data_IF_694412918435
#
_entry.id   IF_694412918435
#
_cell.length_a   1.000
_cell.length_b   1.000
_cell.length_c   1.000
_cell.angle_alpha   90.00
_cell.angle_beta   90.00
_cell.angle_gamma   90.00
#
_symmetry.space_group_name_H-M   'P 1'
#
loop_
_entity.id
_entity.type
_entity.pdbx_description
1 polymer ?
#
# COMPACT_ATOMS: atom_id res chain seq x y z
N UNK A 1 7.66 40.31 -69.35
CA UNK A 1 8.23 38.75 -69.33
C UNK A 1 9.23 38.47 -68.00
N UNK A 2 8.50 37.42 -66.53
CA UNK A 2 8.80 37.66 -65.61
C UNK A 2 8.46 37.95 -64.51
N UNK A 3 7.41 38.17 -63.73
CA UNK A 3 6.90 38.52 -62.44
C UNK A 3 8.15 38.54 -61.34
N UNK A 4 7.88 39.25 -60.63
CA UNK A 4 8.17 39.09 -59.06
C UNK A 4 7.37 38.20 -58.13
N UNK A 5 7.61 37.50 -57.52
CA UNK A 5 7.11 37.02 -55.85
C UNK A 5 8.05 36.87 -55.62
N UNK A 6 7.95 36.92 -53.88
CA UNK A 6 8.70 37.11 -52.64
C UNK A 6 8.04 36.11 -52.06
N UNK A 7 8.52 35.40 -50.85
CA UNK A 7 8.01 34.81 -50.12
C UNK A 7 6.52 33.54 -50.02
N UNK A 8 6.85 32.17 -49.75
CA UNK A 8 6.19 31.09 -49.76
C UNK A 8 7.03 30.28 -48.98
N UNK A 9 7.41 30.18 -47.30
CA UNK A 9 7.91 29.52 -46.65
C UNK A 9 6.43 29.00 -46.05
N UNK A 10 6.21 27.90 -47.13
CA UNK A 10 4.76 27.07 -46.05
C UNK A 10 5.39 26.17 -45.12
N UNK A 11 4.89 26.81 -43.73
CA UNK A 11 5.64 26.34 -42.56
C UNK A 11 4.63 25.15 -41.75
N UNK A 12 4.86 24.11 -42.45
CA UNK A 12 3.72 22.81 -41.68
C UNK A 12 3.96 22.52 -40.38
N UNK A 13 2.92 23.84 -39.58
CA UNK A 13 2.59 23.57 -38.19
C UNK A 13 1.72 22.58 -37.72
N UNK A 14 2.11 21.36 -38.64
CA UNK A 14 1.45 19.97 -37.62
C UNK A 14 0.79 20.48 -35.89
N UNK A 15 -0.70 20.59 -35.83
CA UNK A 15 -0.70 21.18 -34.78
C UNK A 15 -1.26 19.35 -34.29
N UNK A 16 0.31 19.91 -33.02
CA UNK A 16 0.19 18.15 -32.14
C UNK A 16 -0.94 17.96 -31.27
N UNK A 17 -2.21 17.72 -31.49
CA UNK A 17 -3.46 17.69 -30.78
C UNK A 17 -2.96 16.94 -29.57
N UNK A 18 -2.65 17.49 -28.35
CA UNK A 18 -2.34 16.28 -26.96
C UNK A 18 -3.89 15.77 -26.89
N UNK A 19 -4.26 15.10 -27.56
CA UNK A 19 -5.35 13.90 -27.02
C UNK A 19 -5.41 13.44 -25.76
N UNK A 20 -5.71 14.20 -24.33
CA UNK A 20 -5.73 13.78 -23.32
C UNK A 20 -6.69 12.31 -22.93
N UNK A 21 -5.88 11.29 -23.34
CA UNK A 21 -6.65 10.06 -22.51
C UNK A 21 -6.87 10.33 -21.20
N UNK A 22 -8.13 9.64 -21.16
CA UNK A 22 -9.09 9.85 -19.66
C UNK A 22 -7.87 8.32 -19.01
N UNK A 23 -7.24 8.92 -17.62
CA UNK A 23 -6.55 8.36 -16.72
C UNK A 23 -7.49 7.46 -15.88
N UNK A 24 -7.42 5.75 -16.73
CA UNK A 24 -8.02 4.87 -16.43
C UNK A 24 -7.57 4.59 -15.09
N UNK A 25 -8.72 5.16 -13.89
CA UNK A 25 -8.15 4.65 -12.38
C UNK A 25 -8.63 3.60 -12.17
N UNK A 26 -8.43 2.88 -11.06
CA UNK A 26 -8.77 1.76 -10.81
C UNK A 26 -10.15 2.32 -9.98
N UNK A 27 -11.45 1.48 -9.93
CA UNK A 27 -12.37 1.54 -9.30
C UNK A 27 -12.67 1.27 -8.14
N UNK A 28 -11.40 0.33 -6.95
CA UNK A 28 -11.09 -0.32 -5.81
C UNK A 28 -10.38 0.34 -5.44
N UNK A 29 -10.15 0.23 -4.17
CA UNK A 29 -8.81 0.49 -3.46
C UNK A 29 -8.00 -0.79 -3.01
N UNK A 30 -6.93 -0.75 -3.22
CA UNK A 30 -6.21 -2.29 -2.92
C UNK A 30 -5.29 -2.00 -1.58
N UNK A 31 -5.34 -2.92 -0.62
CA UNK A 31 -4.59 -3.00 0.61
C UNK A 31 -4.00 -4.35 0.75
N UNK A 32 -2.28 -4.14 1.10
CA UNK A 32 -1.86 -5.40 1.45
C UNK A 32 -1.34 -5.04 2.64
N UNK A 33 -0.76 -6.39 3.72
CA UNK A 33 -0.14 -6.55 4.74
C UNK A 33 -0.19 -6.97 5.76
N UNK A 34 -0.33 -6.95 6.82
CA UNK A 34 -0.36 -8.18 7.92
C UNK A 34 -1.43 -9.14 8.30
N UNK A 35 -0.80 -10.44 8.42
CA UNK A 35 -1.89 -11.50 8.34
C UNK A 35 -2.11 -11.28 9.93
N UNK A 36 -1.89 -10.64 10.75
CA UNK A 36 -2.94 -10.36 11.87
C UNK A 36 -3.97 -9.58 11.54
N UNK A 37 -3.60 -8.32 11.08
CA UNK A 37 -4.38 -7.33 11.02
C UNK A 37 -5.38 -7.73 9.70
N UNK A 38 -5.20 -8.58 8.75
CA UNK A 38 -5.59 -8.87 7.72
C UNK A 38 -7.82 -9.64 8.03
N UNK A 39 -7.98 -10.17 9.23
CA UNK A 39 -9.40 -10.76 9.58
C UNK A 39 -10.09 -9.42 9.50
N UNK A 40 -9.52 -8.17 10.44
CA UNK A 40 -10.20 -7.50 10.68
C UNK A 40 -10.48 -6.30 9.60
N UNK A 41 -9.13 -5.81 9.29
CA UNK A 41 -9.45 -5.30 7.95
C UNK A 41 -10.46 -5.68 6.70
N UNK A 42 -10.67 -6.85 6.46
CA UNK A 42 -11.78 -7.78 5.61
C UNK A 42 -13.20 -6.96 6.18
N UNK A 43 -13.28 -7.33 7.50
CA UNK A 43 -14.89 -7.23 7.89
C UNK A 43 -14.31 -5.26 7.70
N UNK A 44 -14.07 -4.59 7.78
CA UNK A 44 -13.82 -3.38 7.85
C UNK A 44 -14.53 -2.63 6.01
N UNK A 45 -13.70 -3.44 4.90
CA UNK A 45 -13.90 -3.49 3.88
C UNK A 45 -15.31 -3.81 3.13
N UNK A 46 -15.71 -4.67 3.51
CA UNK A 46 -17.30 -5.10 3.29
C UNK A 46 -18.39 -5.00 4.00
N UNK A 47 -17.54 -4.24 5.17
CA UNK A 47 -18.93 -3.07 6.26
C UNK A 47 -18.85 -1.98 5.14
N UNK A 48 -17.59 -1.38 4.64
CA UNK A 48 -17.42 -0.16 3.64
C UNK A 48 -18.27 -0.30 2.40
N UNK A 49 -18.40 -1.30 1.63
CA UNK A 49 -18.69 -1.74 0.52
C UNK A 49 -20.31 -2.23 0.73
N UNK A 50 -20.75 -2.58 1.98
CA UNK A 50 -21.99 -2.82 2.16
C UNK A 50 -22.75 -1.60 2.38
N UNK A 51 -22.18 -0.75 2.92
CA UNK A 51 -23.02 0.70 3.21
C UNK A 51 -22.80 2.10 2.65
N UNK A 52 -21.57 1.98 1.46
CA UNK A 52 -21.41 2.88 0.42
C UNK A 52 -21.91 2.71 -0.77
N UNK A 53 -21.87 3.49 -1.87
CA UNK A 53 -21.60 2.99 -3.62
C UNK A 53 -20.70 2.86 -4.22
N UNK A 54 -19.56 2.67 -3.13
CA UNK A 54 -18.08 2.86 -3.65
C UNK A 54 -17.68 1.13 -3.74
N UNK A 55 -17.16 0.83 -4.52
CA UNK A 55 -16.80 -0.51 -4.77
C UNK A 55 -16.29 -0.91 -3.71
N UNK A 56 -16.05 -2.79 -2.67
CA UNK A 56 -15.35 -2.96 -1.70
C UNK A 56 -13.72 -3.14 -2.33
N UNK A 57 -13.12 -2.47 -1.23
CA UNK A 57 -12.16 -2.84 -1.50
C UNK A 57 -11.31 -3.81 -1.57
N UNK A 58 -9.98 -4.42 -2.17
CA UNK A 58 -9.46 -5.96 -2.02
C UNK A 58 -8.37 -5.76 -1.30
N UNK A 59 -8.45 -7.10 -0.71
CA UNK A 59 -6.86 -7.08 0.56
C UNK A 59 -6.45 -8.37 0.36
N UNK A 60 -5.03 -8.11 0.85
CA UNK A 60 -4.48 -9.46 0.59
C UNK A 60 -3.39 -9.69 1.54
N UNK A 61 -3.31 -10.48 2.15
CA UNK A 61 -2.51 -11.17 3.31
C UNK A 61 -1.29 -11.22 2.63
N UNK A 62 0.23 -10.88 3.02
CA UNK A 62 1.91 -10.50 2.96
C UNK A 62 2.33 -10.64 3.76
N UNK A 63 1.36 -10.36 5.00
CA UNK A 63 2.52 -10.27 5.82
C UNK A 63 2.86 -8.44 6.37
N UNK A 64 3.45 -8.03 6.75
CA UNK A 64 3.67 -6.43 7.49
C UNK A 64 4.89 -6.11 6.47
N UNK A 65 6.06 -7.09 6.34
CA UNK A 65 7.05 -6.49 5.97
C UNK A 65 7.11 -7.05 4.15
N UNK A 66 6.14 -8.05 3.86
CA UNK A 66 5.82 -8.13 2.33
C UNK A 66 4.84 -7.11 1.74
N UNK A 67 3.59 -5.91 2.88
CA UNK A 67 3.22 -5.14 2.26
C UNK A 67 3.66 -4.26 2.34
N UNK A 68 4.83 -3.82 3.25
CA UNK A 68 5.66 -2.33 2.95
C UNK A 68 6.74 -2.65 0.95
N UNK A 69 6.98 -3.85 1.11
CA UNK A 69 7.68 -4.38 0.36
C UNK A 69 6.78 -3.69 -1.23
N UNK A 70 5.71 -4.44 -1.23
CA UNK A 70 4.55 -4.15 -2.31
C UNK A 70 4.25 -2.60 -2.26
N UNK A 71 3.83 -2.45 -1.52
CA UNK A 71 3.07 -0.86 -1.97
C UNK A 71 4.22 0.23 -1.90
N UNK A 72 5.69 0.00 -1.26
CA UNK A 72 7.02 0.84 -1.23
C UNK A 72 7.42 0.63 -2.86
N UNK A 73 6.84 -0.15 -3.59
CA UNK A 73 7.71 -0.05 -4.96
C UNK A 73 7.00 0.21 -6.18
N UNK A 74 5.91 1.40 -5.77
CA UNK A 74 6.03 3.07 -6.66
C UNK A 74 4.88 3.46 -6.23
N UNK A 75 3.69 4.30 -7.26
CA UNK A 75 2.61 4.98 -6.97
C UNK A 75 1.96 4.62 -8.59
N UNK A 76 0.85 4.47 -8.07
CA UNK A 76 0.25 4.31 -9.58
C UNK A 76 -0.87 2.61 -9.15
N UNK A 77 -1.37 2.69 -10.43
CA UNK A 77 -2.83 1.26 -10.62
C UNK A 77 -2.12 0.42 -10.59
N UNK A 78 -1.24 0.39 -10.50
CA UNK A 78 -0.09 -1.24 -10.27
C UNK A 78 0.09 -1.76 -9.12
N UNK A 79 0.22 -0.34 -8.31
CA UNK A 79 0.73 -0.65 -6.71
C UNK A 79 -0.79 -0.88 -5.50
N UNK A 80 -0.17 -0.91 -4.54
CA UNK A 80 -1.35 -0.84 -3.23
C UNK A 80 -0.91 0.38 -2.86
N UNK A 81 -2.70 0.87 -2.25
CA UNK A 81 -2.83 2.02 -2.29
C UNK A 81 -2.29 2.28 -0.46
N UNK A 82 -3.43 1.32 0.23
CA UNK A 82 -2.66 1.02 1.40
C UNK A 82 -1.93 0.21 1.76
N UNK A 83 -0.89 -0.04 2.76
CA UNK A 83 -0.62 -0.98 4.14
C UNK A 83 -1.14 -1.15 4.85
N UNK A 84 -1.87 -2.60 5.75
CA UNK A 84 -1.68 -2.67 7.43
C UNK A 84 -0.31 -2.79 7.57
N UNK A 85 -0.09 -2.65 9.03
CA UNK A 85 0.61 -3.38 9.79
C UNK A 85 0.61 -3.63 11.47
N UNK A 86 0.95 -4.99 11.55
CA UNK A 86 1.03 -4.96 12.93
C UNK A 86 2.31 -4.56 14.09
N UNK A 87 3.12 -3.65 13.34
CA UNK A 87 4.10 -3.02 13.99
C UNK A 87 4.67 -1.58 12.74
N UNK A 88 5.27 -0.80 13.56
CA UNK A 88 5.94 -0.09 12.70
C UNK A 88 6.88 -0.08 11.74
N UNK A 89 6.75 0.70 10.56
CA UNK A 89 7.64 1.02 9.79
C UNK A 89 8.77 1.37 10.07
N UNK A 90 9.74 0.14 9.46
CA UNK A 90 11.40 0.17 9.42
C UNK A 90 12.04 1.24 8.92
N UNK A 91 13.05 1.82 9.44
CA UNK A 91 13.79 3.16 8.77
C UNK A 91 13.94 2.32 7.34
N UNK A 92 14.69 1.48 7.42
CA UNK A 92 14.85 0.89 5.67
C UNK A 92 13.67 0.76 5.37
N UNK A 93 12.87 0.12 5.40
CA UNK A 93 11.37 -0.39 4.61
C UNK A 93 10.88 1.67 3.87
N UNK A 94 10.72 2.66 5.13
CA UNK A 94 10.74 3.93 4.64
C UNK A 94 11.49 4.40 3.59
N UNK A 95 12.90 4.46 4.14
CA UNK A 95 13.96 4.70 2.89
C UNK A 95 13.38 4.21 1.79
N UNK A 96 13.44 2.69 1.18
CA UNK A 96 12.96 2.31 0.04
C UNK A 96 11.90 2.61 -0.61
N UNK A 97 10.13 3.14 0.32
CA UNK A 97 9.44 4.16 0.03
C UNK A 97 10.08 5.30 -0.66
N UNK A 98 10.37 6.20 -0.35
CA UNK A 98 11.30 7.30 -0.52
C UNK A 98 11.89 7.54 -1.87
N UNK A 99 13.07 6.50 -1.94
CA UNK A 99 14.04 6.31 -3.37
C UNK A 99 12.70 5.38 -4.38
N UNK A 100 11.89 5.17 -4.22
CA UNK A 100 10.81 4.68 -5.36
C UNK A 100 9.51 5.30 -5.47
N UNK A 101 10.05 6.99 -4.82
CA UNK A 101 8.86 7.46 -5.08
C UNK A 101 7.77 8.15 -4.28
N UNK A 102 7.36 6.77 -3.35
CA UNK A 102 6.83 7.00 -2.34
C UNK A 102 6.42 7.77 -1.20
N UNK A 103 6.44 9.22 -1.49
CA UNK A 103 6.83 10.39 -0.84
C UNK A 103 6.15 10.50 0.14
N UNK A 104 4.83 10.30 0.22
CA UNK A 104 3.95 10.90 0.76
C UNK A 104 3.63 9.80 1.50
N UNK A 105 3.65 9.39 2.49
CA UNK A 105 3.02 8.46 3.27
C UNK A 105 2.27 8.95 4.65
N UNK A 106 1.02 8.73 5.10
CA UNK A 106 0.45 8.84 6.38
C UNK A 106 0.42 7.96 6.99
N UNK A 107 1.14 8.04 8.51
CA UNK A 107 0.75 6.53 9.05
C UNK A 107 -0.93 7.07 10.11
N UNK A 108 -1.29 6.37 10.30
CA UNK A 108 -2.61 6.21 10.67
C UNK A 108 -2.31 5.00 11.82
N UNK A 109 -2.24 5.59 13.18
CA UNK A 109 -2.63 4.07 14.28
C UNK A 109 -4.04 4.17 14.81
N UNK A 110 -4.27 2.61 14.54
CA UNK A 110 -5.18 2.07 14.51
C UNK A 110 -5.84 1.63 16.10
N UNK A 111 -4.88 0.53 16.47
CA UNK A 111 -4.99 0.17 17.90
C UNK A 111 -3.71 -0.19 18.41
N UNK A 112 -3.57 -1.09 19.47
CA UNK A 112 -2.30 -1.44 19.58
C UNK A 112 -2.65 -3.55 20.17
N UNK A 113 -1.82 -4.01 19.37
CA UNK A 113 -2.01 -5.80 19.56
C UNK A 113 -1.18 -6.10 20.87
N UNK A 114 -1.70 -6.96 21.23
CA UNK A 114 -1.50 -8.09 22.33
C UNK A 114 -1.13 -9.09 22.06
N UNK A 115 0.06 -9.74 22.76
CA UNK A 115 0.67 -11.00 22.41
C UNK A 115 0.34 -12.19 23.66
N UNK A 116 -0.69 -13.18 23.27
CA UNK A 116 -0.88 -13.79 24.26
C UNK A 116 -0.54 -15.36 24.22
N UNK A 117 0.50 -15.68 25.54
CA UNK A 117 1.16 -17.12 25.22
C UNK A 117 -0.05 -18.09 26.15
N UNK A 118 0.08 -18.92 25.33
CA UNK A 118 -1.25 -20.00 25.75
C UNK A 118 -0.54 -21.58 26.00
N UNK A 119 -1.24 -22.04 26.96
CA UNK A 119 -0.78 -23.54 27.37
C UNK A 119 -1.70 -24.28 26.61
N UNK A 120 -1.35 -25.51 26.33
CA UNK A 120 -2.36 -26.61 26.35
C UNK A 120 -2.88 -26.96 27.04
N UNK A 121 -4.34 -27.54 27.60
CA UNK A 121 -5.35 -27.87 28.46
C UNK A 121 -4.76 -29.16 29.40
N UNK A 122 -3.85 -29.96 28.36
CA UNK A 122 -3.74 -31.38 28.50
C UNK A 122 -1.96 -31.22 29.35
N UNK A 123 -1.23 -30.14 28.71
CA UNK A 123 -0.39 -30.18 29.54
C UNK A 123 -0.27 -29.36 30.94
N UNK A 124 0.54 -29.99 32.07
CA UNK A 124 1.12 -28.77 32.84
C UNK A 124 0.64 -27.09 32.42
N UNK A 125 0.49 -26.79 33.62
CA UNK A 125 0.47 -25.26 33.38
C UNK A 125 1.58 -24.76 33.87
N UNK A 126 2.07 -23.76 32.53
CA UNK A 126 3.53 -23.11 32.26
C UNK A 126 3.63 -21.70 33.10
N UNK A 127 4.67 -21.88 34.05
CA UNK A 127 4.80 -20.95 35.01
C UNK A 127 5.49 -20.05 34.37
N UNK A 128 5.92 -19.29 33.74
CA UNK A 128 6.58 -18.31 33.31
C UNK A 128 6.90 -17.11 33.63
N UNK A 129 7.83 -17.10 34.04
CA UNK A 129 8.42 -16.02 34.45
C UNK A 129 8.88 -14.90 33.32
N UNK A 130 8.87 -13.14 33.51
CA UNK A 130 9.72 -12.02 32.27
C UNK A 130 10.55 -12.55 32.28
N UNK A 131 11.85 -12.90 33.00
CA UNK A 131 13.19 -13.20 32.45
C UNK A 131 13.07 -14.54 31.55
N UNK A 132 12.20 -15.75 31.86
CA UNK A 132 12.51 -16.74 30.72
C UNK A 132 11.49 -16.54 29.07
N UNK A 133 10.64 -16.00 29.33
CA UNK A 133 10.25 -14.94 28.55
C UNK A 133 10.77 -14.20 27.14
N UNK A 134 11.96 -13.07 27.94
CA UNK A 134 12.81 -12.38 27.86
C UNK A 134 14.10 -12.74 26.80
N UNK A 135 15.04 -13.95 27.61
CA UNK A 135 15.73 -14.57 27.46
C UNK A 135 15.50 -15.69 25.71
N UNK A 136 14.24 -15.95 25.66
CA UNK A 136 14.00 -16.73 24.64
C UNK A 136 13.99 -16.18 23.16
N UNK A 137 13.74 -14.62 23.72
CA UNK A 137 13.31 -13.76 22.11
C UNK A 137 14.80 -13.24 22.12
N UNK A 138 15.67 -12.70 23.27
CA UNK A 138 16.87 -12.25 22.61
C UNK A 138 18.13 -13.18 21.88
N UNK A 139 17.90 -12.15 20.61
CA UNK A 139 18.69 -12.80 19.97
C UNK A 139 20.15 -11.22 19.74
#
# INVERSE_FOLDING_TARGET
MKPNKAFAIAALTGGLSLVSAPALARDTVNVVGSSTVYPFATVVAERFGRNTDFPTPKLESTGSGGGFKLFCAGIGTQHPDITNASRRMKTSEFEMCQRNGVKAITEVKIGADGIVIANSREAGQMNLSLRQVFLALAK
#
